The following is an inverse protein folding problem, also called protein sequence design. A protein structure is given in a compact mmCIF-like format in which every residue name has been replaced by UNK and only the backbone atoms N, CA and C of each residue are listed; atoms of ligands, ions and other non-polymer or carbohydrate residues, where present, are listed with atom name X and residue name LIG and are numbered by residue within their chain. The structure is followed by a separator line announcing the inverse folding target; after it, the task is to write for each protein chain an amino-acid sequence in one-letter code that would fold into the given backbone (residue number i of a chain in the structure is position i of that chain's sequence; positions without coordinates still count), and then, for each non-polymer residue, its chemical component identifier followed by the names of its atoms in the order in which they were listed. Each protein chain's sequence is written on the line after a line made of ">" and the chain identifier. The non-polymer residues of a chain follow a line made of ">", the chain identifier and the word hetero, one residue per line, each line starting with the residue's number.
data_IF_269623843562
#
_entry.id   IF_269623843562
#
_cell.length_a   1.000
_cell.length_b   1.000
_cell.length_c   1.000
_cell.angle_alpha   90.00
_cell.angle_beta   90.00
_cell.angle_gamma   90.00
#
_symmetry.space_group_name_H-M   'P 1'
#
loop_
_entity.id
_entity.type
_entity.pdbx_description
1 polymer ?
#
# COMPACT_ATOMS: atom_id res chain seq x y z
N UNK A 1 -1.21 -0.26 13.83
CA UNK A 1 -0.30 0.36 13.62
C UNK A 1 0.47 1.45 14.89
N UNK A 2 -0.39 1.42 15.54
CA UNK A 2 -0.86 2.61 16.96
C UNK A 2 0.36 2.11 18.13
N UNK A 3 0.01 0.56 18.29
CA UNK A 3 1.21 0.13 18.72
C UNK A 3 2.57 -0.05 18.54
N UNK A 4 2.53 -0.50 16.87
CA UNK A 4 4.07 -0.25 16.51
C UNK A 4 4.80 1.27 16.54
N UNK A 5 4.09 2.11 16.95
CA UNK A 5 4.20 3.30 17.31
C UNK A 5 4.60 4.00 18.68
N UNK A 6 4.48 3.02 19.27
CA UNK A 6 4.02 3.23 20.62
C UNK A 6 5.22 2.91 21.05
N UNK A 7 5.66 1.63 20.98
CA UNK A 7 6.99 1.19 21.15
C UNK A 7 8.29 2.34 20.85
N UNK A 8 7.86 2.86 20.08
CA UNK A 8 9.07 4.16 19.57
C UNK A 8 8.84 5.51 19.98
N UNK A 9 7.72 5.95 19.91
CA UNK A 9 7.37 7.19 20.59
C UNK A 9 6.47 7.46 21.52
N UNK A 10 6.02 9.05 21.98
CA UNK A 10 4.95 9.14 22.86
C UNK A 10 3.96 8.32 22.31
N UNK A 11 3.03 8.12 23.47
CA UNK A 11 1.60 8.30 23.08
C UNK A 11 0.78 9.07 22.03
N UNK A 12 0.87 10.41 22.16
CA UNK A 12 0.39 11.70 21.63
C UNK A 12 0.81 11.51 19.91
N UNK A 13 2.28 11.20 19.87
CA UNK A 13 3.03 11.31 18.65
C UNK A 13 2.27 10.26 17.67
N UNK A 14 2.15 9.04 18.63
CA UNK A 14 2.06 7.78 18.22
C UNK A 14 0.58 7.93 17.25
N UNK A 15 -0.64 8.15 18.44
CA UNK A 15 -2.00 8.45 17.97
C UNK A 15 -2.19 9.05 16.41
N UNK A 16 -1.70 10.42 16.83
CA UNK A 16 -1.45 11.63 15.65
C UNK A 16 -0.63 11.09 14.35
N UNK A 17 0.27 10.27 14.39
CA UNK A 17 0.74 9.64 13.14
C UNK A 17 -0.10 8.51 12.72
N UNK A 18 -0.31 7.73 13.42
CA UNK A 18 -1.04 6.62 12.91
C UNK A 18 -2.07 7.26 12.06
N UNK A 19 -3.01 7.94 12.99
CA UNK A 19 -4.18 8.82 12.22
C UNK A 19 -3.55 9.56 10.96
N UNK A 20 -3.15 10.04 10.65
CA UNK A 20 -2.24 10.85 9.62
C UNK A 20 -2.36 10.05 8.52
N UNK A 21 -1.05 9.27 8.61
CA UNK A 21 -0.82 7.94 7.73
C UNK A 21 -1.61 7.21 7.30
N UNK A 22 -3.35 6.89 8.27
CA UNK A 22 -4.11 6.22 7.57
C UNK A 22 -5.11 7.30 6.67
N UNK A 23 -5.66 8.38 7.15
CA UNK A 23 -6.22 8.97 7.02
C UNK A 23 -5.94 10.28 5.88
N UNK A 24 -4.56 10.69 5.88
CA UNK A 24 -4.17 11.66 4.69
C UNK A 24 -3.80 10.38 3.92
N UNK A 25 -4.90 10.43 3.03
CA UNK A 25 -4.27 9.16 1.62
C UNK A 25 -6.10 8.83 1.41
N UNK A 26 -6.12 7.87 0.34
CA UNK A 26 -7.18 7.69 -0.68
C UNK A 26 -7.90 6.50 0.44
N UNK A 27 -7.01 6.27 1.26
CA UNK A 27 -7.91 4.76 2.26
C UNK A 27 -9.04 5.73 2.69
N UNK A 28 -9.29 7.16 2.84
CA UNK A 28 -10.37 7.71 3.60
C UNK A 28 -11.81 7.64 2.85
N UNK A 29 -11.59 7.69 2.09
CA UNK A 29 -12.50 7.51 0.64
C UNK A 29 -12.67 6.36 0.65
N UNK A 30 -12.22 5.12 0.72
CA UNK A 30 -12.15 4.29 0.30
C UNK A 30 -12.93 3.69 1.50
N UNK A 31 -12.80 3.83 2.66
CA UNK A 31 -13.75 3.35 4.17
C UNK A 31 -14.88 3.78 4.03
N UNK A 32 -15.36 4.83 3.20
CA UNK A 32 -16.37 5.10 3.25
C UNK A 32 -17.51 4.84 2.21
N UNK A 33 -17.03 3.63 1.41
CA UNK A 33 -18.00 2.89 0.50
C UNK A 33 -17.94 1.57 0.18
N UNK A 34 -18.87 0.91 0.71
CA UNK A 34 -19.72 -0.64 0.75
C UNK A 34 -19.44 -1.12 -0.29
N UNK A 35 -18.72 -0.64 -1.28
CA UNK A 35 -18.28 -1.74 -2.80
C UNK A 35 -17.34 -2.97 -2.33
N UNK A 36 -17.35 -4.43 -2.73
CA UNK A 36 -16.95 -5.07 -2.29
C UNK A 36 -15.58 -5.24 -2.93
N UNK A 37 -15.20 -4.22 -3.40
CA UNK A 37 -13.61 -4.09 -4.34
C UNK A 37 -12.59 -3.17 -2.94
N UNK A 38 -13.66 -2.50 -2.16
CA UNK A 38 -12.90 -1.18 -1.40
C UNK A 38 -12.90 -2.03 -0.25
N UNK A 39 -14.24 -3.11 0.20
CA UNK A 39 -13.42 -3.86 1.38
C UNK A 39 -12.20 -4.43 1.16
N UNK A 40 -12.50 -5.00 0.17
CA UNK A 40 -11.28 -5.92 0.07
C UNK A 40 -10.18 -5.32 -0.07
N UNK A 41 -10.37 -3.81 -0.16
CA UNK A 41 -8.92 -3.75 -0.18
C UNK A 41 -8.93 -2.56 1.44
N UNK A 42 -9.29 -2.31 1.86
CA UNK A 42 -9.13 -2.22 3.14
C UNK A 42 -9.09 -2.95 4.14
N UNK A 43 -9.92 -4.23 4.00
CA UNK A 43 -9.04 -5.39 4.40
C UNK A 43 -7.87 -6.32 4.49
N UNK A 44 -7.42 -6.04 2.98
CA UNK A 44 -6.13 -6.23 2.81
C UNK A 44 -4.97 -5.33 3.46
N UNK A 45 -5.42 -4.19 3.31
CA UNK A 45 -4.60 -2.81 3.88
C UNK A 45 -4.24 -3.08 5.22
N UNK A 46 -5.55 -3.66 5.87
CA UNK A 46 -5.55 -3.78 7.83
C UNK A 46 -4.89 -5.04 7.97
N UNK A 47 -4.95 -6.09 7.37
CA UNK A 47 -4.25 -7.04 7.34
C UNK A 47 -2.63 -7.39 7.25
N UNK A 48 -2.38 -6.65 6.12
CA UNK A 48 -0.86 -6.53 6.04
C UNK A 48 0.08 -5.62 7.06
N UNK A 49 -1.07 -4.84 7.47
CA UNK A 49 -0.13 -3.90 8.72
C UNK A 49 -0.27 -4.77 9.92
N UNK A 50 -1.49 -5.08 10.41
CA UNK A 50 -1.36 -6.14 11.36
C UNK A 50 -0.43 -6.99 11.17
N UNK A 51 -0.09 -7.69 9.76
CA UNK A 51 0.89 -8.62 9.39
C UNK A 51 2.25 -8.05 10.35
N UNK A 52 3.01 -7.04 9.76
CA UNK A 52 3.77 -5.96 10.00
C UNK A 52 4.01 -5.97 11.49
N UNK A 53 2.81 -5.65 12.29
CA UNK A 53 2.89 -5.47 13.55
C UNK A 53 3.35 -7.03 14.07
N UNK A 54 3.04 -7.84 13.84
CA UNK A 54 3.15 -9.07 14.50
C UNK A 54 4.14 -9.36 14.25
N UNK A 55 4.81 -9.50 13.15
CA UNK A 55 6.62 -9.94 12.64
C UNK A 55 7.10 -8.67 13.74
N UNK A 56 6.92 -7.23 13.83
CA UNK A 56 7.52 -6.62 14.44
C UNK A 56 7.60 -7.13 16.38
N UNK A 57 6.45 -7.98 16.60
CA UNK A 57 6.09 -8.19 17.90
C UNK A 57 6.97 -9.81 17.84
N UNK A 58 7.64 -10.58 17.28
CA UNK A 58 8.47 -11.47 17.63
C UNK A 58 7.49 -12.45 17.23
N UNK A 59 6.21 -12.45 16.61
CA UNK A 59 5.37 -13.41 16.61
C UNK A 59 4.89 -13.89 14.63
N UNK A 60 6.10 -14.40 14.28
CA UNK A 60 6.27 -14.70 12.96
C UNK A 60 4.95 -15.26 12.05
N UNK A 61 4.67 -15.99 13.09
CA UNK A 61 3.81 -16.96 12.56
C UNK A 61 2.05 -16.86 12.08
N UNK A 62 1.50 -16.16 12.98
CA UNK A 62 0.78 -14.42 12.63
C UNK A 62 0.79 -14.44 12.06
N UNK A 63 1.97 -13.37 11.79
CA UNK A 63 2.42 -12.33 10.81
C UNK A 63 1.82 -12.88 9.87
N UNK A 64 2.63 -14.35 9.15
CA UNK A 64 2.49 -14.99 8.07
C UNK A 64 1.39 -15.71 7.39
N UNK A 65 0.96 -15.38 8.50
CA UNK A 65 -0.84 -16.16 8.28
C UNK A 65 -1.63 -14.87 7.68
N UNK A 66 -1.59 -13.91 8.61
CA UNK A 66 -2.01 -12.33 8.55
C UNK A 66 -1.78 -11.93 7.12
N UNK A 67 -0.71 -12.06 6.45
CA UNK A 67 0.02 -11.57 5.23
C UNK A 67 -0.60 -12.54 4.05
N UNK A 68 -0.74 -13.98 4.54
CA UNK A 68 -1.45 -14.84 3.88
C UNK A 68 -2.42 -14.68 3.27
N UNK A 69 -3.53 -13.96 4.44
CA UNK A 69 -4.94 -13.66 3.81
C UNK A 69 -4.70 -12.62 3.39
N UNK A 70 -4.13 -11.19 3.64
CA UNK A 70 -3.96 -10.21 2.70
C UNK A 70 -3.72 -10.58 0.99
N UNK A 71 -3.13 -11.67 0.60
CA UNK A 71 -2.65 -11.77 -0.77
C UNK A 71 -4.08 -12.34 -1.61
N UNK A 72 -4.89 -12.88 -0.71
CA UNK A 72 -6.60 -12.86 -0.95
C UNK A 72 -7.53 -11.90 -1.38
N UNK A 73 -7.05 -11.18 -0.58
CA UNK A 73 -7.54 -9.80 -1.14
C UNK A 73 -7.41 -8.81 -1.80
N UNK A 74 -5.91 -8.59 -2.06
CA UNK A 74 -5.13 -7.85 -3.15
C UNK A 74 -3.87 -8.85 -3.56
N UNK A 75 -3.94 -9.71 -5.03
CA UNK A 75 -2.85 -10.46 -5.06
C UNK A 75 -1.42 -10.22 -4.89
N UNK A 76 -1.33 -8.39 -5.08
CA UNK A 76 0.07 -8.00 -5.41
C UNK A 76 0.70 -7.46 -3.82
N UNK A 77 0.07 -7.92 -2.93
CA UNK A 77 0.49 -8.32 -1.45
C UNK A 77 1.37 -8.96 -1.33
N UNK A 78 1.06 -10.29 -2.17
CA UNK A 78 2.51 -11.61 -2.27
C UNK A 78 3.61 -10.40 -2.40
N UNK A 79 3.80 -9.77 -2.88
CA UNK A 79 5.60 -8.80 -2.96
C UNK A 79 5.91 -8.62 -1.30
N UNK A 80 4.58 -8.23 0.00
CA UNK A 80 5.44 -7.85 0.99
C UNK A 80 6.13 -9.25 1.88
N UNK A 81 6.01 -10.39 0.94
CA UNK A 81 5.91 -11.81 2.01
C UNK A 81 7.79 -11.87 1.91
N UNK A 82 8.33 -12.20 0.60
CA UNK A 82 9.60 -11.46 0.92
C UNK A 82 10.33 -10.25 1.73
N UNK A 83 10.32 -9.26 1.56
CA UNK A 83 10.42 -8.21 2.48
C UNK A 83 10.41 -8.41 3.77
N UNK A 84 8.67 -8.99 4.60
CA UNK A 84 8.86 -9.58 5.83
C UNK A 84 9.83 -10.48 6.69
N UNK A 85 9.92 -11.28 5.55
CA UNK A 85 10.90 -12.33 5.84
C UNK A 85 12.30 -11.81 5.84
N UNK A 86 12.90 -11.46 4.74
CA UNK A 86 13.99 -10.60 5.01
C UNK A 86 14.21 -10.27 6.29
N UNK A 87 13.40 -9.36 6.76
CA UNK A 87 13.41 -7.95 7.63
C UNK A 87 13.79 -8.74 8.68
N UNK A 88 12.98 -9.89 9.28
CA UNK A 88 12.71 -10.58 10.24
C UNK A 88 14.55 -11.39 10.54
N UNK A 89 14.65 -11.70 9.27
CA UNK A 89 16.11 -13.15 9.07
C UNK A 89 17.01 -11.78 9.57
N UNK A 90 17.42 -10.31 8.75
CA UNK A 90 18.28 -9.84 9.32
C UNK A 90 18.33 -8.73 11.07
N UNK A 91 16.92 -9.06 11.71
CA UNK A 91 16.90 -8.56 12.53
C UNK A 91 17.28 -9.87 14.07
N UNK A 92 17.41 -10.71 13.37
CA UNK A 92 18.22 -12.10 14.12
C UNK A 92 19.18 -12.32 13.91
N UNK A 93 19.66 -12.59 15.17
CA UNK A 93 21.36 -13.31 15.01
C UNK A 93 21.64 -14.43 14.73
N UNK A 94 20.78 -15.37 14.25
CA UNK A 94 21.12 -16.78 14.27
C UNK A 94 19.99 -17.05 12.97
N UNK A 95 20.36 -17.35 11.82
CA UNK A 95 19.34 -17.83 10.77
C UNK A 95 18.75 -18.45 11.18
N UNK A 96 19.16 -19.94 11.48
CA UNK A 96 18.53 -21.21 11.82
C UNK A 96 17.55 -20.56 12.78
N UNK A 97 17.58 -19.92 13.86
CA UNK A 97 16.36 -19.91 14.79
C UNK A 97 15.56 -18.88 14.31
N UNK A 98 15.76 -18.48 12.98
CA UNK A 98 14.74 -17.29 12.64
C UNK A 98 13.68 -18.05 11.99
N UNK A 99 14.55 -18.86 10.58
CA UNK A 99 13.59 -19.99 10.07
C UNK A 99 13.06 -21.13 10.95
N UNK A 100 13.65 -21.33 11.75
CA UNK A 100 12.59 -22.88 12.46
C UNK A 100 11.21 -21.60 13.50
N UNK A 101 11.31 -20.48 13.51
CA UNK A 101 10.35 -19.72 14.04
C UNK A 101 9.04 -18.99 12.65
N UNK A 102 9.82 -19.29 11.44
CA UNK A 102 9.17 -18.87 10.71
C UNK A 102 7.94 -19.64 9.82
N UNK A 103 8.84 -21.16 9.95
CA UNK A 103 8.37 -22.08 9.54
C UNK A 103 7.13 -22.45 9.55
N UNK A 104 6.15 -22.54 10.91
CA UNK A 104 5.02 -22.61 11.05
C UNK A 104 4.17 -22.13 10.25
N UNK A 105 4.74 -20.74 9.83
CA UNK A 105 4.00 -19.48 9.55
C UNK A 105 3.96 -19.56 8.03
N UNK A 106 5.31 -19.76 7.48
CA UNK A 106 5.18 -20.41 5.89
C UNK A 106 4.61 -21.47 5.59
N UNK A 107 4.43 -22.64 6.26
CA UNK A 107 3.71 -23.61 6.09
C UNK A 107 1.90 -23.32 6.28
N UNK A 108 1.68 -22.46 6.95
CA UNK A 108 0.09 -22.23 7.44
C UNK A 108 -0.21 -20.91 5.81
N UNK A 109 1.06 -20.57 5.52
CA UNK A 109 0.70 -19.57 4.36
C UNK A 109 0.32 -20.17 2.81
N UNK A 110 1.01 -21.29 2.95
CA UNK A 110 1.55 -22.33 2.20
C UNK A 110 0.14 -22.55 1.72
N UNK A 111 -0.61 -23.12 2.77
CA UNK A 111 -2.02 -23.82 2.78
C UNK A 111 -3.18 -22.77 2.46
N UNK A 112 -3.51 -21.89 3.11
CA UNK A 112 -3.71 -20.48 2.61
C UNK A 112 -4.03 -20.46 0.92
N UNK A 113 -2.49 -20.21 0.84
CA UNK A 113 -2.32 -20.05 -0.70
C UNK A 113 -2.77 -21.25 -1.80
N UNK A 114 -2.79 -23.15 -1.53
CA UNK A 114 -3.42 -23.80 -1.53
C UNK A 114 -4.56 -23.65 -1.57
N UNK A 115 -5.35 -23.35 -0.66
CA UNK A 115 -7.04 -23.27 -0.42
C UNK A 115 -7.73 -22.48 -1.69
N UNK A 116 -6.73 -20.93 -1.79
CA UNK A 116 -7.33 -20.19 -2.74
C UNK A 116 -6.78 -20.49 -4.02
N UNK A 117 -5.89 -20.79 -4.39
CA UNK A 117 -5.59 -21.10 -6.08
C UNK A 117 -6.39 -22.83 -6.28
N UNK A 118 -7.37 -23.73 -5.18
CA UNK A 118 -7.70 -24.40 -5.13
C UNK A 118 -9.52 -23.79 -5.56
N UNK A 119 -9.61 -22.94 -4.79
CA UNK A 119 -11.28 -22.13 -4.87
C UNK A 119 -11.19 -21.49 -6.13
N UNK A 120 -10.01 -20.83 -6.23
CA UNK A 120 -9.97 -20.50 -8.16
C UNK A 120 -10.10 -21.46 -9.29
N UNK A 121 -9.73 -22.72 -9.12
CA UNK A 121 -9.77 -23.68 -9.84
C UNK A 121 -10.99 -24.23 -10.22
N UNK A 122 -11.73 -24.36 -8.85
CA UNK A 122 -13.43 -24.78 -9.11
C UNK A 122 -13.87 -23.93 -9.56
N UNK A 123 -13.78 -22.58 -9.40
CA UNK A 123 -14.83 -21.48 -9.89
C UNK A 123 -14.10 -21.08 -11.61
N UNK A 124 -13.04 -21.27 -11.78
CA UNK A 124 -12.60 -20.73 -13.43
C UNK A 124 -11.38 -21.39 -14.17
N UNK A 125 -11.36 -22.36 -13.59
CA UNK A 125 -10.59 -23.81 -14.39
C UNK A 125 -9.25 -23.58 -14.03
N UNK A 126 -8.61 -22.53 -13.51
CA UNK A 126 -7.29 -21.95 -13.65
C UNK A 126 -7.20 -21.30 -11.38
N UNK A 127 -5.92 -21.96 -11.53
CA UNK A 127 -5.55 -21.55 -9.75
C UNK A 127 -5.04 -19.74 -10.12
N UNK A 128 -4.67 -19.24 -11.01
CA UNK A 128 -4.02 -18.03 -10.77
C UNK A 128 -5.48 -16.78 -11.69
N UNK A 129 -6.48 -17.69 -11.95
CA UNK A 129 -7.69 -16.96 -12.05
C UNK A 129 -8.31 -16.02 -11.52
N UNK A 130 -8.40 -14.65 -11.11
CA UNK A 130 -9.25 -14.10 -9.79
C UNK A 130 -10.59 -13.43 -10.31
N UNK A 131 -10.94 -13.99 -11.37
CA UNK A 131 -12.81 -13.56 -11.95
C UNK A 131 -12.42 -11.89 -12.94
N UNK A 132 -10.96 -11.85 -13.25
CA UNK A 132 -11.38 -9.94 -13.86
C UNK A 132 -11.03 -10.83 -15.24
N UNK A 133 -11.02 -11.68 -15.75
CA UNK A 133 -11.25 -11.97 -17.25
C UNK A 133 -12.70 -11.99 -17.54
N UNK A 134 -13.72 -12.36 -16.45
CA UNK A 134 -15.49 -12.38 -16.65
C UNK A 134 -15.95 -10.90 -16.15
N UNK A 135 -15.34 -9.99 -16.07
CA UNK A 135 -15.61 -8.73 -16.00
C UNK A 135 -15.83 -8.14 -17.37
N UNK A 136 -17.09 -7.20 -17.58
CA UNK A 136 -17.22 -6.73 -19.06
C UNK A 136 -16.09 -5.71 -19.13
N UNK A 137 -15.38 -5.04 -18.85
CA UNK A 137 -13.81 -4.23 -19.06
C UNK A 137 -13.55 -5.34 -20.06
N UNK A 138 -13.17 -6.27 -19.22
CA UNK A 138 -12.02 -7.09 -19.81
C UNK A 138 -12.56 -7.57 -21.02
N UNK A 139 -13.56 -8.73 -21.27
CA UNK A 139 -14.06 -9.59 -21.41
C UNK A 139 -14.45 -9.07 -22.96
N UNK A 140 -15.61 -8.31 -23.09
CA UNK A 140 -16.15 -7.02 -24.43
C UNK A 140 -14.99 -6.76 -25.12
N UNK A 141 -13.97 -6.03 -24.18
CA UNK A 141 -13.15 -5.07 -25.05
C UNK A 141 -11.68 -5.52 -25.42
N UNK A 142 -10.99 -6.96 -25.15
CA UNK A 142 -10.24 -7.31 -25.51
C UNK A 142 -8.73 -7.07 -25.17
N UNK A 143 -9.10 -6.39 -24.04
CA UNK A 143 -8.03 -5.89 -22.94
C UNK A 143 -7.08 -6.52 -22.13
N UNK A 144 -5.64 -6.80 -22.57
CA UNK A 144 -4.87 -7.64 -21.33
C UNK A 144 -4.89 -6.46 -20.19
N UNK A 145 -5.07 -7.39 -18.97
CA UNK A 145 -5.35 -6.48 -17.46
C UNK A 145 -4.16 -6.12 -17.36
N UNK A 146 -2.59 -6.91 -17.74
CA UNK A 146 -1.41 -5.77 -16.88
C UNK A 146 -0.80 -6.38 -18.46
N UNK A 147 0.02 -5.20 -18.59
CA UNK A 147 0.82 -4.83 -19.82
C UNK A 147 1.88 -3.47 -19.98
N UNK A 148 2.73 -3.78 -20.64
CA UNK A 148 3.87 -2.76 -20.79
C UNK A 148 3.13 -1.37 -21.25
N UNK A 149 2.17 -2.12 -22.24
CA UNK A 149 1.47 -0.71 -22.93
C UNK A 149 0.64 0.49 -22.46
N UNK A 150 0.37 -0.15 -21.16
CA UNK A 150 -0.61 0.92 -20.11
C UNK A 150 0.68 1.77 -19.45
N UNK A 151 1.77 1.33 -19.48
CA UNK A 151 2.60 2.23 -18.96
C UNK A 151 2.63 3.46 -18.75
N UNK A 152 3.00 3.81 -19.94
CA UNK A 152 3.04 5.25 -20.24
C UNK A 152 2.39 6.06 -19.89
N UNK A 153 0.96 5.86 -20.17
CA UNK A 153 -0.57 6.69 -19.98
C UNK A 153 -0.57 6.68 -18.25
N UNK A 154 -0.45 5.57 -17.26
CA UNK A 154 -0.86 5.10 -16.36
C UNK A 154 1.07 6.29 -15.21
N UNK A 155 1.77 6.26 -16.35
CA UNK A 155 2.77 7.56 -15.60
C UNK A 155 2.37 8.92 -15.76
N UNK A 156 1.23 8.71 -16.90
CA UNK A 156 1.01 10.70 -17.18
C UNK A 156 -0.02 10.90 -16.20
N UNK A 157 -0.72 10.00 -15.88
CA UNK A 157 -1.56 9.73 -14.66
C UNK A 157 -1.50 9.78 -13.49
N UNK A 158 -1.34 8.56 -12.96
CA UNK A 158 -0.71 8.74 -11.72
C UNK A 158 0.31 9.10 -10.67
N UNK A 159 1.61 9.82 -11.99
CA UNK A 159 2.62 10.19 -11.05
C UNK A 159 2.56 11.69 -11.58
N UNK A 160 2.06 12.25 -12.84
CA UNK A 160 1.94 13.13 -13.11
C UNK A 160 0.51 14.04 -13.57
N UNK A 161 -0.56 13.50 -12.86
CA UNK A 161 -1.76 13.92 -13.31
C UNK A 161 -2.12 14.78 -12.43
N UNK A 162 -2.84 16.05 -12.68
CA UNK A 162 -3.21 16.88 -12.07
C UNK A 162 -4.81 16.60 -11.54
N UNK A 163 -5.10 16.81 -10.22
CA UNK A 163 -6.38 16.40 -9.36
C UNK A 163 -7.78 17.01 -9.67
N UNK A 164 -7.05 18.35 -10.67
CA UNK A 164 -7.95 19.38 -11.19
C UNK A 164 -8.13 18.99 -12.57
N UNK A 165 -9.43 19.03 -13.32
CA UNK A 165 -9.58 19.25 -14.91
C UNK A 165 -10.53 20.43 -15.03
N UNK A 166 -10.55 20.61 -16.10
CA UNK A 166 -11.60 21.69 -16.74
C UNK A 166 -12.88 20.84 -17.47
N UNK A 167 -13.86 20.85 -16.67
CA UNK A 167 -15.18 20.14 -17.18
C UNK A 167 -15.94 20.85 -17.83
N UNK A 168 -17.10 20.76 -18.37
CA UNK A 168 -18.36 21.58 -18.98
C UNK A 168 -18.71 22.67 -17.63
N UNK A 169 -18.74 22.37 -16.69
CA UNK A 169 -19.43 23.54 -15.61
C UNK A 169 -18.28 24.05 -14.98
N UNK A 170 -17.37 24.23 -14.91
CA UNK A 170 -16.27 24.58 -14.85
C UNK A 170 -14.84 23.85 -14.40
N UNK A 171 -14.13 24.27 -13.28
CA UNK A 171 -13.07 23.35 -12.99
C UNK A 171 -13.90 22.20 -11.76
N UNK A 172 -13.41 20.66 -12.22
CA UNK A 172 -14.05 19.75 -11.58
C UNK A 172 -12.73 18.85 -11.11
N UNK A 173 -13.10 18.53 -10.20
CA UNK A 173 -12.07 16.85 -9.25
C UNK A 173 -12.12 15.44 -10.60
N UNK A 174 -10.38 15.36 -11.40
CA UNK A 174 -10.33 14.40 -11.43
C UNK A 174 -11.00 13.05 -11.12
N UNK A 175 -12.05 12.62 -11.89
CA UNK A 175 -12.64 11.22 -10.54
C UNK A 175 -12.59 9.71 -11.64
N UNK A 176 -11.57 9.70 -12.06
CA UNK A 176 -10.79 8.66 -12.87
C UNK A 176 -9.06 8.27 -12.20
N UNK A 177 -9.07 9.22 -11.65
CA UNK A 177 -7.55 9.23 -10.92
C UNK A 177 -6.58 10.14 -11.29
N UNK A 178 -5.84 10.52 -10.27
CA UNK A 178 -4.34 11.51 -10.27
C UNK A 178 -3.21 11.06 -10.06
N UNK A 179 -2.43 12.04 -9.32
CA UNK A 179 -0.72 12.11 -8.99
C UNK A 179 -1.29 11.05 -7.51
N UNK A 180 -0.88 10.11 -7.42
CA UNK A 180 -0.52 9.45 -6.11
C UNK A 180 0.27 9.77 -5.18
N UNK A 181 1.12 11.18 -5.54
CA UNK A 181 1.95 11.65 -4.33
C UNK A 181 0.92 12.80 -4.02
N UNK A 182 -0.08 13.14 -4.77
CA UNK A 182 -1.13 14.01 -3.62
C UNK A 182 -2.09 13.50 -3.44
N UNK A 183 -2.31 12.12 -4.05
CA UNK A 183 -3.90 11.96 -3.34
C UNK A 183 -3.51 10.74 -1.77
N UNK A 184 -1.62 10.54 -1.93
CA UNK A 184 -1.10 10.07 -0.41
C UNK A 184 0.20 10.86 -0.40
N UNK A 185 0.50 11.92 0.09
CA UNK A 185 1.15 12.58 0.46
C UNK A 185 2.19 12.22 1.61
N UNK A 186 2.00 10.73 2.46
CA UNK A 186 3.06 10.19 2.44
C UNK A 186 3.76 9.81 1.62
N UNK A 187 3.84 8.93 0.44
CA UNK A 187 4.86 8.83 -0.18
C UNK A 187 5.97 9.85 -0.77
N UNK A 188 5.50 11.30 -0.51
CA UNK A 188 6.47 12.53 -0.82
C UNK A 188 7.37 12.31 0.72
N UNK A 189 6.40 12.64 1.94
CA UNK A 189 7.41 12.33 3.41
C UNK A 189 8.16 11.18 3.44
N UNK A 190 8.06 10.18 2.80
CA UNK A 190 9.26 8.81 3.03
C UNK A 190 10.22 9.68 1.78
N UNK A 191 9.86 10.31 0.80
CA UNK A 191 10.86 10.39 -0.42
C UNK A 191 11.50 11.86 0.30
N UNK A 192 11.18 12.01 0.68
CA UNK A 192 11.85 13.45 1.96
C UNK A 192 12.85 12.83 2.52
N UNK A 193 12.29 11.92 3.13
CA UNK A 193 13.13 11.64 4.20
C UNK A 193 13.97 10.49 3.87
N UNK A 194 13.75 9.55 2.74
CA UNK A 194 14.72 8.96 1.75
C UNK A 194 15.86 9.47 1.23
N UNK A 195 15.55 11.08 0.33
CA UNK A 195 16.49 12.04 -0.10
C UNK A 195 17.83 12.30 1.27
N UNK A 196 17.23 13.10 2.31
CA UNK A 196 17.58 13.55 3.24
C UNK A 196 19.01 12.28 3.54
N UNK A 197 18.15 11.23 3.91
CA UNK A 197 18.87 10.35 4.50
C UNK A 197 19.92 9.68 3.72
N UNK A 198 20.32 10.04 2.25
CA UNK A 198 21.27 9.90 1.08
C UNK A 198 22.16 11.00 1.62
N UNK A 199 21.85 12.32 1.53
CA UNK A 199 22.81 13.29 1.25
C UNK A 199 23.17 13.81 3.03
N UNK A 200 22.63 12.83 4.01
CA UNK A 200 23.19 12.83 5.29
C UNK A 200 24.29 11.58 5.29
N UNK A 201 24.66 10.62 4.54
CA UNK A 201 25.04 9.25 4.38
C UNK A 201 24.50 8.49 5.85
N UNK A 202 22.86 8.54 6.16
CA UNK A 202 22.31 7.87 6.98
C UNK A 202 21.49 6.91 6.51
N UNK A 203 21.99 6.37 5.72
CA UNK A 203 20.94 5.33 4.56
C UNK A 203 21.42 4.15 5.15
N UNK A 204 20.80 2.63 5.54
CA UNK A 204 20.58 1.85 5.76
C UNK A 204 20.35 0.80 5.08
N UNK A 205 20.93 -0.24 4.86
CA UNK A 205 20.40 -1.80 3.86
C UNK A 205 18.92 -1.54 4.11
N UNK A 206 18.11 -1.63 5.26
CA UNK A 206 16.93 -1.79 5.68
C UNK A 206 15.84 -0.61 4.81
N UNK A 207 16.27 0.29 4.60
CA UNK A 207 16.20 1.54 3.89
C UNK A 207 15.82 1.74 2.47
N UNK A 208 17.08 0.69 2.00
CA UNK A 208 17.17 0.84 0.51
C UNK A 208 16.02 -0.33 -0.01
N UNK A 209 16.62 -1.58 0.88
CA UNK A 209 15.35 -2.89 0.54
C UNK A 209 14.09 -2.38 0.82
N UNK A 210 13.51 -1.10 1.65
CA UNK A 210 12.05 -1.03 1.71
C UNK A 210 11.16 -0.29 0.37
N UNK A 211 12.29 0.57 0.09
CA UNK A 211 11.62 1.46 -1.02
C UNK A 211 12.02 0.63 -2.52
N UNK A 212 13.28 -0.35 -2.24
CA UNK A 212 13.03 -1.19 -3.87
C UNK A 212 12.14 -2.16 -3.91
N UNK A 213 11.36 -2.49 -2.78
CA UNK A 213 10.56 -3.16 -2.90
C UNK A 213 8.82 -2.20 -2.94
N UNK A 214 8.74 -1.28 -2.30
CA UNK A 214 7.47 -0.25 -2.68
C UNK A 214 7.69 0.05 -4.27
N UNK A 215 8.92 0.73 -4.78
CA UNK A 215 9.30 1.01 -5.97
C UNK A 215 8.49 0.20 -7.25
N UNK A 216 8.62 -1.18 -6.43
CA UNK A 216 8.81 -2.58 -7.20
C UNK A 216 6.94 -2.85 -7.42
N UNK A 217 6.81 -2.74 -6.39
CA UNK A 217 4.87 -2.95 -6.11
C UNK A 217 4.32 -1.75 -7.22
N UNK A 218 4.81 -0.54 -6.69
CA UNK A 218 4.19 0.58 -7.77
C UNK A 218 4.19 0.53 -9.12
N UNK A 219 5.37 -0.54 -9.65
CA UNK A 219 5.49 -0.22 -11.05
C UNK A 219 4.57 -1.69 -11.67
N UNK A 220 4.82 -2.77 -10.49
CA UNK A 220 3.44 -3.84 -11.06
C UNK A 220 1.85 -3.03 -11.02
N UNK A 221 1.65 -1.86 -10.56
CA UNK A 221 0.53 -2.04 -10.62
C UNK A 221 0.28 -0.75 -11.51
N UNK A 222 1.74 0.11 -12.30
CA UNK A 222 1.81 1.29 -13.42
C UNK A 222 1.13 -0.06 -14.61
N UNK A 223 1.03 -1.52 -14.89
CA UNK A 223 1.22 -2.30 -15.63
C UNK A 223 -0.39 -2.77 -15.67
N UNK A 224 -1.25 -2.00 -14.63
CA UNK A 224 -2.71 -2.22 -14.30
C UNK A 224 -3.44 -1.44 -15.80
N UNK A 225 -4.38 -1.84 -16.23
CA UNK A 225 -4.89 -1.49 -17.29
C UNK A 225 -5.64 -0.04 -17.04
N UNK A 226 -6.56 0.07 -16.06
CA UNK A 226 -7.15 1.12 -15.46
C UNK A 226 -6.88 1.86 -14.25
N UNK A 227 -5.58 1.17 -13.01
CA UNK A 227 -5.51 1.89 -11.59
C UNK A 227 -6.82 2.27 -11.35
N UNK A 228 -8.03 1.50 -11.47
CA UNK A 228 -9.07 1.64 -10.83
C UNK A 228 -10.56 2.27 -11.66
N UNK A 229 -11.40 2.36 -11.19
CA UNK A 229 -12.53 3.07 -11.92
C UNK A 229 -12.43 4.54 -11.20
N UNK A 230 -13.96 4.86 -11.63
CA UNK A 230 -14.66 6.30 -10.78
C UNK A 230 -13.79 5.78 -8.83
N UNK A 231 -13.15 6.74 -8.94
CA UNK A 231 -12.65 7.22 -7.25
C UNK A 231 -11.79 8.19 -7.37
N UNK A 232 -10.99 8.46 -5.81
CA UNK A 232 -10.58 9.53 -5.62
C UNK A 232 -8.72 9.31 -5.42
N UNK A 233 -7.89 10.02 -6.57
CA UNK A 233 -6.83 9.63 -6.65
C UNK A 233 -6.08 8.16 -6.56
N UNK A 234 -5.05 7.97 -6.98
CA UNK A 234 -4.90 6.57 -7.39
C UNK A 234 -4.51 5.57 -6.32
N UNK A 235 -5.79 5.13 -6.02
CA UNK A 235 -6.56 4.28 -5.18
C UNK A 235 -5.43 3.22 -4.73
N UNK A 236 -5.21 2.02 -5.73
CA UNK A 236 -4.82 1.12 -5.58
C UNK A 236 -3.32 1.21 -4.92
N UNK A 237 -2.94 2.48 -5.00
CA UNK A 237 -1.29 2.78 -4.43
C UNK A 237 -1.38 2.87 -2.54
N UNK A 238 -3.10 3.05 -2.27
CA UNK A 238 -3.23 2.50 -1.20
C UNK A 238 -2.71 1.06 -0.66
N UNK A 239 -2.51 0.45 -1.27
CA UNK A 239 -1.53 -1.13 -0.89
C UNK A 239 -0.24 -1.24 -0.68
N UNK A 240 0.40 0.22 -1.26
CA UNK A 240 2.14 0.46 -1.04
C UNK A 240 1.98 1.49 0.03
N UNK A 241 1.51 2.16 1.22
CA UNK A 241 1.33 2.91 2.01
C UNK A 241 2.06 1.94 3.61
N UNK A 242 1.59 0.58 3.71
CA UNK A 242 2.55 -0.15 4.27
C UNK A 242 3.59 -0.08 4.23
N UNK A 243 4.56 0.09 3.32
CA UNK A 243 5.83 0.17 3.02
C UNK A 243 6.45 1.63 3.91
N UNK A 244 5.79 2.26 3.06
CA UNK A 244 6.01 3.64 4.39
C UNK A 244 6.10 3.76 5.69
N UNK A 245 4.87 2.98 6.23
CA UNK A 245 5.30 2.41 8.14
C UNK A 245 6.48 1.65 7.75
N UNK A 246 6.91 0.73 7.38
CA UNK A 246 7.71 -0.49 7.77
C UNK A 246 8.80 1.21 7.70
N UNK A 247 8.82 1.95 6.67
CA UNK A 247 10.32 3.30 6.46
C UNK A 247 10.09 3.89 8.41
N UNK A 248 8.99 4.34 8.56
CA UNK A 248 8.90 5.13 9.64
C UNK A 248 8.99 4.31 10.95
N UNK A 249 8.94 3.21 11.05
CA UNK A 249 9.68 2.00 12.29
C UNK A 249 10.75 2.51 12.14
N UNK A 250 11.50 2.53 11.40
CA UNK A 250 12.84 2.83 11.51
C UNK A 250 13.25 4.22 12.15
N UNK A 251 12.28 4.92 12.77
CA UNK A 251 12.81 6.22 13.17
C UNK A 251 13.62 6.85 12.20
N UNK A 252 13.70 7.17 11.17
CA UNK A 252 14.74 7.66 10.60
C UNK A 252 14.82 8.90 10.88
N UNK A 253 16.01 9.46 10.89
CA UNK A 253 17.10 11.13 11.37
C UNK A 253 16.34 11.78 10.22
N UNK A 254 15.86 13.46 10.59
CA UNK A 254 15.40 14.41 10.09
C UNK A 254 15.22 15.34 10.80
N UNK A 255 15.69 16.60 9.71
CA UNK A 255 15.78 18.00 10.30
C UNK A 255 14.66 18.55 11.39
N UNK A 256 14.36 19.29 11.52
CA UNK A 256 13.11 20.14 12.58
C UNK A 256 12.54 20.34 11.09
N UNK A 257 12.84 21.01 10.17
CA UNK A 257 12.24 21.95 8.97
C UNK A 257 11.58 20.08 7.97
N UNK A 258 12.44 19.43 8.37
CA UNK A 258 11.83 18.08 7.07
C UNK A 258 10.29 17.66 8.03
N UNK A 259 10.85 17.73 9.12
CA UNK A 259 9.30 16.80 10.00
C UNK A 259 8.32 17.91 10.29
N UNK A 260 8.60 19.48 10.32
CA UNK A 260 7.42 20.21 10.24
C UNK A 260 7.04 20.21 8.83
N UNK A 261 7.43 20.58 7.58
CA UNK A 261 7.41 20.02 6.23
C UNK A 261 6.41 18.67 6.20
N UNK A 262 6.82 17.64 6.92
CA UNK A 262 5.94 16.28 6.42
C UNK A 262 4.69 16.22 7.39
N UNK A 263 4.65 16.86 8.74
CA UNK A 263 3.74 17.30 9.16
C UNK A 263 2.63 18.19 8.48
N UNK A 264 3.11 19.53 7.23
CA UNK A 264 2.19 19.88 6.64
C UNK A 264 1.48 19.04 5.54
N UNK A 265 2.62 18.48 5.28
CA UNK A 265 1.98 17.63 3.85
C UNK A 265 0.95 16.81 4.60
N UNK A 266 1.03 16.30 5.54
CA UNK A 266 0.03 15.01 6.02
C UNK A 266 -1.42 15.74 6.44
N UNK A 267 -1.45 16.99 6.84
CA UNK A 267 -2.55 17.80 7.22
C UNK A 267 -3.30 18.31 5.87
N UNK A 268 -2.50 19.02 4.68
CA UNK A 268 -2.87 19.01 3.43
C UNK A 268 -3.53 17.95 2.91
N UNK A 269 -2.97 16.82 2.92
CA UNK A 269 -3.44 15.56 2.50
C UNK A 269 -4.94 15.19 3.36
N UNK A 270 -5.16 15.27 4.66
CA UNK A 270 -6.08 14.86 5.09
C UNK A 270 -7.20 16.00 4.81
N UNK A 271 -7.00 17.42 4.55
CA UNK A 271 -8.06 18.35 4.05
C UNK A 271 -8.28 17.59 2.34
N UNK A 272 -7.59 17.06 1.62
CA UNK A 272 -7.72 16.91 0.56
C UNK A 272 -8.30 15.61 0.33
N UNK A 273 -7.84 14.91 1.36
CA UNK A 273 -8.52 13.40 0.81
C UNK A 273 -10.53 13.30 1.27
N UNK A 274 -10.13 14.47 2.31
CA UNK A 274 -11.97 14.46 3.14
C UNK A 274 -12.90 15.30 2.14
N UNK A 275 -12.05 16.26 1.44
CA UNK A 275 -12.54 17.15 -0.02
C UNK A 275 -13.19 16.36 -1.06
N UNK A 276 -11.72 15.26 -1.29
CA UNK A 276 -12.05 14.56 -2.19
C UNK A 276 -13.34 13.35 -2.28
N UNK A 277 -13.30 12.82 -0.42
CA UNK A 277 -14.42 11.85 -0.26
C UNK A 277 -15.83 12.41 -0.24
N UNK A 278 -16.02 13.24 0.47
CA UNK A 278 -17.05 14.52 -0.43
C UNK A 278 -17.33 14.83 -1.47
N UNK A 279 -16.64 15.23 -2.52
CA UNK A 279 -17.25 14.94 -3.83
C UNK A 279 -17.20 13.56 -4.49
N UNK A 280 -16.60 12.47 -4.52
CA UNK A 280 -16.45 11.31 -5.03
C UNK A 280 -17.13 10.47 -4.50
N UNK A 281 -18.34 10.76 -3.56
CA UNK A 281 -19.51 10.21 -2.93
C UNK A 281 -20.70 10.86 -2.33
N UNK A 282 -20.80 12.21 -2.43
CA UNK A 282 -22.00 12.62 -2.38
C UNK A 282 -22.58 13.39 -3.67
N UNK A 283 -21.79 13.41 -5.07
CA UNK A 283 -22.34 13.29 -6.11
C UNK A 283 -22.39 12.30 -6.64
#
# INVERSE_FOLDING_TARGET
>A
MHRVFLKRFGIVHSSTLSFLCCFSSSLLPILQNGAVWYQAQVLGFLLIVWAIERMDFDCPTASLFLYALSVGCRPFNAIYGPLLMILYIKRKRNFHLALHKMLPGILLGLSVAFFYGYYNYIRFGDIFEFGHNYLPEFSFQGGQQFSLEHLSDNIRRFVFGSPIIKGFQGIELEKFGFSLFIANPLFIVILLLFIYNIIKKLITQRNILIIMFCVFHMFMLLLHRTGGGYQYGARYYVDCLPYCYIYLMGKPKASKWIKLTSLILLILGLISSTVGSCFVYLD
#
